data_IF_671458300090
#
_entry.id   IF_671458300090
#
_cell.length_a   1.000
_cell.length_b   1.000
_cell.length_c   1.000
_cell.angle_alpha   90.00
_cell.angle_beta   90.00
_cell.angle_gamma   90.00
#
_symmetry.space_group_name_H-M   'P 1'
#
loop_
_entity.id
_entity.type
_entity.pdbx_description
1 polymer ?
#
# COMPACT_ATOMS: atom_id res chain seq x y z
N UNK A 1 22.53 -7.16 79.96
CA UNK A 1 23.40 -6.25 80.21
C UNK A 1 23.78 -5.92 78.92
N UNK A 2 23.34 -4.40 78.31
CA UNK A 2 24.31 -3.60 78.25
C UNK A 2 25.66 -3.20 77.16
N UNK A 3 25.63 -2.52 76.27
CA UNK A 3 24.88 -0.86 76.29
C UNK A 3 25.12 -0.57 74.69
N UNK A 4 24.73 0.03 73.91
CA UNK A 4 24.85 1.41 73.48
C UNK A 4 26.60 1.63 73.13
N UNK A 5 26.96 1.81 71.76
CA UNK A 5 26.62 3.49 71.35
C UNK A 5 27.68 3.54 69.82
N UNK A 6 27.11 4.68 69.39
CA UNK A 6 28.33 5.34 68.47
C UNK A 6 28.62 5.08 67.06
N UNK A 7 27.79 5.54 66.32
CA UNK A 7 27.82 6.43 65.21
C UNK A 7 29.41 6.77 64.81
N UNK A 8 29.26 6.32 63.39
CA UNK A 8 30.63 6.21 62.67
C UNK A 8 29.91 6.67 61.22
N UNK A 9 29.75 7.58 61.01
CA UNK A 9 30.13 8.19 60.03
C UNK A 9 31.07 8.41 59.12
N UNK A 10 31.63 7.78 58.23
CA UNK A 10 32.71 8.15 57.53
C UNK A 10 32.42 6.85 56.16
N UNK A 11 32.96 7.51 55.17
CA UNK A 11 32.94 6.81 53.70
C UNK A 11 31.50 6.31 52.98
N UNK A 12 30.93 7.39 52.49
CA UNK A 12 31.05 7.24 51.07
C UNK A 12 31.56 5.76 50.43
N UNK A 13 30.65 4.92 49.66
CA UNK A 13 30.65 4.83 48.66
C UNK A 13 29.53 3.97 48.36
N UNK A 14 28.39 3.91 46.62
CA UNK A 14 28.20 3.36 45.99
C UNK A 14 27.23 2.31 46.87
N UNK A 15 25.88 2.43 45.72
CA UNK A 15 24.68 1.63 45.50
C UNK A 15 23.77 1.52 46.13
N UNK A 16 23.07 2.50 46.22
CA UNK A 16 22.03 3.47 45.33
C UNK A 16 21.14 2.54 44.63
N UNK A 17 20.68 1.95 45.80
CA UNK A 17 19.12 0.95 45.08
C UNK A 17 17.84 0.92 46.21
N UNK A 18 17.36 2.13 46.64
CA UNK A 18 16.44 1.84 47.44
C UNK A 18 15.40 3.42 46.74
N UNK A 19 14.51 2.55 45.63
CA UNK A 19 13.53 3.12 45.33
C UNK A 19 12.98 4.88 45.88
N UNK A 20 12.47 5.69 44.27
CA UNK A 20 11.72 6.59 43.79
C UNK A 20 10.78 6.14 43.69
N UNK A 21 9.30 6.35 45.05
CA UNK A 21 7.86 5.99 44.86
C UNK A 21 7.80 7.16 43.94
N UNK A 22 6.84 7.23 42.46
CA UNK A 22 6.54 8.21 41.99
C UNK A 22 7.04 8.56 40.45
N UNK A 23 6.50 7.53 40.00
CA UNK A 23 6.75 8.06 38.24
C UNK A 23 5.32 7.47 37.59
N UNK A 24 4.20 8.31 37.61
CA UNK A 24 2.87 8.18 37.22
C UNK A 24 2.90 8.97 36.13
N UNK A 25 3.77 9.68 35.55
CA UNK A 25 3.60 10.57 34.01
C UNK A 25 4.11 9.77 33.06
N UNK A 26 3.19 9.43 32.28
CA UNK A 26 3.47 8.58 30.62
C UNK A 26 3.93 9.40 30.18
N UNK A 27 4.64 8.40 29.16
CA UNK A 27 5.66 8.66 27.62
C UNK A 27 4.03 8.90 26.92
N UNK A 28 3.45 10.00 26.87
CA UNK A 28 2.55 10.56 25.77
C UNK A 28 2.95 10.89 24.44
N UNK A 29 4.05 10.71 23.41
CA UNK A 29 4.51 10.94 22.72
C UNK A 29 3.50 10.68 21.78
N UNK A 30 2.57 11.81 20.94
CA UNK A 30 1.35 12.09 20.28
C UNK A 30 2.27 12.62 19.07
N UNK A 31 2.63 11.17 18.15
CA UNK A 31 2.76 11.30 16.74
C UNK A 31 2.00 12.00 15.82
N UNK A 32 1.28 12.84 16.13
CA UNK A 32 0.29 13.44 15.06
C UNK A 32 1.30 13.24 13.50
N UNK A 33 0.49 12.74 12.49
CA UNK A 33 1.25 13.36 11.12
C UNK A 33 1.16 11.74 10.13
N UNK A 34 0.64 10.59 10.65
CA UNK A 34 0.26 9.97 9.79
C UNK A 34 -1.63 9.85 9.25
N UNK A 35 -1.48 10.04 8.20
CA UNK A 35 -2.93 9.89 7.39
C UNK A 35 -3.85 8.56 7.88
N UNK A 36 -5.26 8.64 8.76
CA UNK A 36 -5.76 7.50 9.37
C UNK A 36 -5.95 6.33 8.83
N UNK A 37 -5.70 6.56 7.35
CA UNK A 37 -5.31 5.07 6.67
C UNK A 37 -4.25 5.81 5.79
N UNK A 38 -2.97 4.66 5.27
CA UNK A 38 -3.11 4.30 4.10
C UNK A 38 -4.13 3.23 3.75
N UNK A 39 -4.66 3.27 2.63
CA UNK A 39 -5.74 2.56 2.15
C UNK A 39 -4.94 1.56 2.06
N UNK A 40 -4.60 0.72 2.71
CA UNK A 40 -3.69 -0.87 2.43
C UNK A 40 -2.61 -0.79 1.34
N UNK A 41 -0.95 -0.49 1.90
CA UNK A 41 -0.11 -0.99 0.55
C UNK A 41 -0.56 -2.12 -0.42
N UNK A 42 -0.92 -3.45 0.18
CA UNK A 42 -1.69 -4.53 -0.08
C UNK A 42 -2.75 -4.33 -1.09
N UNK A 43 -3.54 -3.28 -0.68
CA UNK A 43 -4.39 -2.95 -1.88
C UNK A 43 -3.95 -2.42 -3.02
N UNK A 44 -2.78 -1.50 -2.94
CA UNK A 44 -2.29 -0.59 -3.66
C UNK A 44 -1.42 -1.76 -4.58
N UNK A 45 -0.61 -1.91 -4.52
CA UNK A 45 0.13 -3.32 -5.37
C UNK A 45 -0.87 -4.24 -5.78
N UNK A 46 -2.34 -4.55 -5.27
CA UNK A 46 -3.25 -5.53 -5.77
C UNK A 46 -3.87 -4.57 -7.02
N UNK A 47 -3.98 -3.52 -6.66
CA UNK A 47 -4.58 -2.52 -7.98
C UNK A 47 -3.45 -2.08 -9.45
N UNK A 48 -2.17 -2.53 -9.43
CA UNK A 48 -1.30 -2.24 -9.80
C UNK A 48 -0.66 -3.64 -10.69
N UNK A 49 -1.03 -4.59 -10.77
CA UNK A 49 -0.19 -6.06 -11.34
C UNK A 49 -1.02 -6.71 -12.01
N UNK A 50 -1.30 -6.94 -13.17
CA UNK A 50 -1.43 -8.14 -13.69
C UNK A 50 -2.60 -8.14 -14.64
N UNK A 51 -3.32 -7.50 -14.62
CA UNK A 51 -4.89 -7.84 -15.79
C UNK A 51 -5.38 -6.86 -16.53
N UNK A 52 -4.76 -6.23 -16.91
CA UNK A 52 -5.11 -4.56 -17.98
C UNK A 52 -4.37 -5.01 -19.25
N UNK A 53 -4.37 -6.14 -19.69
CA UNK A 53 -3.75 -6.27 -21.33
C UNK A 53 -4.53 -5.73 -22.01
N UNK A 54 -5.76 -5.37 -22.11
CA UNK A 54 -6.79 -4.62 -22.97
C UNK A 54 -7.54 -3.86 -22.12
N UNK A 55 -7.66 -2.82 -22.20
CA UNK A 55 -8.26 -1.29 -22.07
C UNK A 55 -9.15 -0.99 -22.55
N UNK A 56 -10.88 -1.09 -22.57
CA UNK A 56 -11.77 -0.23 -23.39
C UNK A 56 -11.12 1.13 -23.85
N UNK A 57 -11.54 1.87 -24.59
CA UNK A 57 -11.67 2.93 -24.76
C UNK A 57 -13.38 3.25 -24.52
N UNK A 58 -13.80 4.82 -24.56
CA UNK A 58 -15.28 5.39 -24.88
C UNK A 58 -15.34 5.24 -26.63
N UNK A 59 -14.62 5.03 -27.08
CA UNK A 59 -14.62 5.01 -29.12
C UNK A 59 -15.33 4.20 -29.45
N UNK A 60 -16.59 4.14 -29.77
CA UNK A 60 -17.15 3.04 -30.50
C UNK A 60 -17.51 3.25 -32.11
N UNK A 61 -17.25 1.81 -32.86
CA UNK A 61 -17.43 1.95 -34.38
C UNK A 61 -18.88 1.11 -34.38
N UNK A 62 -19.78 1.44 -35.41
CA UNK A 62 -20.40 0.56 -35.91
C UNK A 62 -19.82 -0.80 -36.42
N UNK A 63 -19.03 -0.33 -37.55
CA UNK A 63 -18.60 -1.31 -39.25
C UNK A 63 -16.96 -1.12 -38.86
N UNK A 64 -15.92 -1.96 -39.09
CA UNK A 64 -14.95 -1.68 -38.88
C UNK A 64 -14.60 -1.43 -40.78
N UNK A 65 -13.40 -0.75 -41.08
CA UNK A 65 -12.59 -1.11 -42.01
C UNK A 65 -12.30 -1.48 -43.20
N UNK A 66 -12.29 -2.18 -44.27
CA UNK A 66 -11.78 -3.18 -45.01
C UNK A 66 -10.16 -3.45 -44.91
N UNK A 67 -9.74 -4.58 -44.67
CA UNK A 67 -9.00 -5.09 -44.47
C UNK A 67 -8.28 -5.08 -42.66
N UNK A 68 -9.34 -5.38 -41.74
CA UNK A 68 -9.06 -5.85 -40.17
C UNK A 68 -8.63 -7.50 -40.70
N UNK A 69 -7.91 -7.15 -39.86
CA UNK A 69 -7.66 -8.74 -39.62
C UNK A 69 -7.25 -9.40 -38.42
N UNK A 70 -8.07 -10.65 -37.83
CA UNK A 70 -8.13 -11.00 -36.64
C UNK A 70 -6.93 -11.34 -35.82
N UNK A 71 -6.48 -11.09 -34.49
CA UNK A 71 -5.34 -11.45 -34.03
C UNK A 71 -5.90 -11.70 -32.50
N UNK A 72 -4.63 -12.71 -32.14
CA UNK A 72 -5.00 -12.64 -30.33
C UNK A 72 -3.97 -12.10 -29.74
N UNK A 73 -4.15 -10.92 -29.14
CA UNK A 73 -3.31 -10.36 -28.14
C UNK A 73 -3.39 -10.90 -26.39
N UNK A 74 -1.93 -11.61 -26.14
CA UNK A 74 -2.46 -12.21 -24.73
C UNK A 74 -3.79 -12.77 -24.50
N UNK A 75 -3.77 -13.97 -25.46
CA UNK A 75 -5.44 -14.90 -25.44
C UNK A 75 -6.30 -13.64 -25.86
N UNK A 76 -6.92 -13.06 -25.93
CA UNK A 76 -8.31 -11.80 -26.52
C UNK A 76 -7.97 -12.02 -28.11
N UNK A 77 -8.77 -12.36 -28.29
CA UNK A 77 -9.23 -11.91 -29.89
C UNK A 77 -9.85 -10.54 -30.26
N UNK A 78 -8.84 -9.99 -30.82
CA UNK A 78 -8.75 -8.43 -31.10
C UNK A 78 -8.67 -8.24 -32.63
N UNK A 79 -9.63 -7.46 -33.50
CA UNK A 79 -9.53 -6.97 -34.39
C UNK A 79 -8.30 -6.06 -34.93
N UNK A 80 -6.99 -5.94 -35.79
CA UNK A 80 -6.56 -5.34 -35.98
C UNK A 80 -6.32 -4.60 -37.34
N UNK A 81 -7.03 -3.25 -37.41
CA UNK A 81 -6.76 -2.68 -38.70
C UNK A 81 -5.63 -1.56 -38.63
N UNK A 82 -4.70 -1.37 -39.41
CA UNK A 82 -3.50 -0.64 -39.69
C UNK A 82 -2.48 -0.41 -38.20
N UNK A 83 -3.75 -0.02 -36.79
CA UNK A 83 -2.28 0.71 -35.75
C UNK A 83 -3.46 0.17 -34.46
N UNK A 84 -4.68 0.25 -34.84
CA UNK A 84 -5.71 0.27 -33.74
C UNK A 84 -6.82 -0.97 -33.54
N UNK A 85 -6.62 -0.91 -31.88
CA UNK A 85 -7.23 -2.63 -32.09
C UNK A 85 -8.51 -2.39 -31.83
N UNK A 86 -10.04 -3.32 -31.82
CA UNK A 86 -10.93 -3.43 -31.48
C UNK A 86 -11.52 -4.34 -31.37
N UNK A 87 -12.33 -4.65 -30.12
CA UNK A 87 -12.93 -5.76 -30.09
C UNK A 87 -14.59 -5.79 -30.36
N UNK A 88 -14.97 -6.57 -30.60
CA UNK A 88 -16.88 -6.80 -30.63
C UNK A 88 -17.40 -6.46 -29.12
N UNK A 89 -18.23 -6.22 -29.26
CA UNK A 89 -19.17 -5.98 -28.14
C UNK A 89 -20.30 -5.31 -28.13
N UNK A 90 -21.44 -5.94 -27.93
CA UNK A 90 -23.07 -5.80 -28.00
C UNK A 90 -22.87 -5.35 -29.16
N UNK A 91 -23.10 -6.19 -30.11
CA UNK A 91 -23.06 -5.77 -31.70
C UNK A 91 -22.22 -4.47 -32.54
N UNK A 92 -21.25 -4.34 -31.88
CA UNK A 92 -20.75 -2.83 -31.87
C UNK A 92 -19.29 -2.99 -32.12
N UNK A 93 -18.52 -2.28 -32.28
CA UNK A 93 -16.78 -2.25 -32.01
C UNK A 93 -16.52 -1.68 -31.07
N UNK A 94 -15.66 -1.54 -30.37
CA UNK A 94 -14.59 -0.74 -29.16
C UNK A 94 -13.40 -0.76 -29.50
N UNK A 95 -12.62 0.66 -29.78
CA UNK A 95 -11.56 0.74 -29.97
C UNK A 95 -10.71 -0.05 -28.29
N UNK A 96 -9.96 -0.73 -28.11
CA UNK A 96 -8.47 -0.93 -27.01
C UNK A 96 -7.66 -0.51 -27.66
N UNK A 97 -6.68 -0.48 -26.18
CA UNK A 97 -5.56 0.08 -26.32
C UNK A 97 -5.03 -1.53 -25.74
N UNK A 98 -3.71 -1.61 -25.83
CA UNK A 98 -2.80 -3.03 -25.45
C UNK A 98 -2.03 -2.17 -24.37
N UNK A 99 -1.92 -2.59 -23.22
CA UNK A 99 -0.89 -2.08 -22.00
C UNK A 99 0.06 -3.62 -22.16
#
# INVERSE_FOLDING_TARGET
MAALLAIGMAAVEIIGSTVPALSLVGAAEARIGQPWTPRSAAGVARRNTTWRVLRHTTAWVATLPVGCVRTKVKGFDVLRCGGTYYRAYQGRYIVVVVD
#
